data_IF_729373658030
#
_entry.id   IF_729373658030
#
_cell.length_a   1.000
_cell.length_b   1.000
_cell.length_c   1.000
_cell.angle_alpha   90.00
_cell.angle_beta   90.00
_cell.angle_gamma   90.00
#
_symmetry.space_group_name_H-M   'P 1'
#
loop_
_entity.id
_entity.type
_entity.pdbx_description
1 polymer ?
#
# COMPACT_ATOMS: atom_id res chain seq x y z
N UNK A 1 4.70 -4.32 32.44
CA UNK A 1 5.30 -5.22 31.15
C UNK A 1 5.06 -5.58 29.95
N UNK A 2 5.45 -4.81 28.73
CA UNK A 2 4.65 -5.24 27.75
C UNK A 2 5.25 -6.57 27.32
N UNK A 3 4.06 -7.06 26.16
CA UNK A 3 4.21 -8.25 25.95
C UNK A 3 4.67 -8.11 24.41
N UNK A 4 5.70 -8.58 24.23
CA UNK A 4 6.24 -8.26 22.62
C UNK A 4 5.13 -9.96 22.05
N UNK A 5 4.48 -9.18 20.97
CA UNK A 5 3.97 -10.22 20.11
C UNK A 5 4.74 -11.22 19.26
N UNK A 6 5.04 -12.31 20.32
CA UNK A 6 5.53 -13.73 19.69
C UNK A 6 5.05 -14.12 18.40
N UNK A 7 5.77 -13.77 17.05
CA UNK A 7 4.79 -14.79 16.14
C UNK A 7 4.30 -15.90 16.10
N UNK A 8 5.23 -16.48 16.98
CA UNK A 8 4.72 -18.23 17.54
C UNK A 8 3.59 -18.49 17.93
N UNK A 9 2.85 -17.29 19.07
CA UNK A 9 1.56 -17.99 19.46
C UNK A 9 0.55 -17.49 18.43
N UNK A 10 -0.07 -17.01 17.47
CA UNK A 10 -0.41 -16.86 16.08
C UNK A 10 0.33 -16.63 14.93
N UNK A 11 0.54 -17.93 14.09
CA UNK A 11 1.35 -17.89 13.02
C UNK A 11 0.14 -17.31 11.79
N UNK A 12 0.32 -16.00 11.83
CA UNK A 12 -0.37 -15.24 10.67
C UNK A 12 0.01 -16.08 9.39
N UNK A 13 -0.54 -17.07 8.69
CA UNK A 13 -1.13 -17.74 7.58
C UNK A 13 -0.20 -16.63 6.28
N UNK A 14 0.69 -16.70 5.57
CA UNK A 14 0.96 -15.62 5.31
C UNK A 14 -0.27 -15.86 3.31
N UNK A 15 -0.71 -14.88 3.34
CA UNK A 15 -1.69 -15.14 2.09
C UNK A 15 -0.81 -14.07 0.84
N UNK A 16 -1.30 -14.04 0.17
CA UNK A 16 -1.19 -13.00 -1.09
C UNK A 16 -0.92 -12.17 -0.75
N UNK A 17 -2.69 -11.56 0.17
CA UNK A 17 -2.60 -10.62 0.88
C UNK A 17 -1.72 -9.69 2.57
N UNK A 18 -1.07 -10.54 2.13
CA UNK A 18 0.02 -10.02 3.57
C UNK A 18 1.25 -9.11 3.15
N UNK A 19 1.40 -8.11 3.94
CA UNK A 19 2.46 -7.56 3.73
C UNK A 19 3.65 -8.59 3.50
N UNK A 20 4.72 -8.79 2.35
CA UNK A 20 6.06 -9.01 2.23
C UNK A 20 7.12 -8.61 2.19
N UNK A 21 8.19 -8.63 2.19
CA UNK A 21 9.66 -8.24 2.43
C UNK A 21 9.88 -8.36 1.20
N UNK A 22 10.74 -7.63 0.82
CA UNK A 22 11.10 -7.46 -0.81
C UNK A 22 12.45 -7.45 -0.98
N UNK A 23 13.05 -7.77 -1.97
CA UNK A 23 14.52 -7.23 -2.70
C UNK A 23 14.66 -7.97 -4.12
N UNK A 24 15.61 -6.75 -4.74
CA UNK A 24 16.11 -6.71 -5.70
C UNK A 24 17.29 -7.22 -6.87
N UNK A 25 17.21 -6.68 -8.11
CA UNK A 25 18.18 -6.68 -8.58
C UNK A 25 18.99 -5.18 -8.54
N UNK A 26 20.26 -4.97 -7.47
CA UNK A 26 20.81 -4.33 -7.24
C UNK A 26 22.11 -3.47 -8.38
N UNK A 27 22.26 -4.79 -8.71
CA UNK A 27 23.03 -4.24 -10.31
C UNK A 27 22.13 -3.43 -11.66
N UNK A 28 21.47 -3.61 -11.72
CA UNK A 28 20.38 -3.20 -12.87
C UNK A 28 19.78 -2.12 -11.96
N UNK A 29 19.10 -1.72 -10.87
CA UNK A 29 18.72 -0.76 -10.01
C UNK A 29 20.53 0.38 -10.46
N UNK A 30 21.42 -0.23 -10.53
CA UNK A 30 22.56 0.39 -10.43
C UNK A 30 23.18 1.16 -11.86
N UNK A 31 22.25 0.69 -13.09
CA UNK A 31 22.45 1.01 -14.02
C UNK A 31 21.00 1.72 -14.65
N UNK A 32 20.26 2.97 -13.94
CA UNK A 32 19.65 3.89 -13.97
C UNK A 32 20.07 5.03 -14.03
N UNK A 33 19.74 5.48 -15.83
CA UNK A 33 20.05 6.86 -16.05
C UNK A 33 18.72 7.90 -15.48
N UNK A 34 19.44 9.11 -15.30
CA UNK A 34 18.61 9.94 -15.25
C UNK A 34 18.30 11.13 -15.37
N UNK A 35 19.29 11.06 -16.53
CA UNK A 35 20.35 12.14 -17.51
C UNK A 35 18.80 12.79 -17.82
N UNK A 36 18.01 12.30 -18.27
CA UNK A 36 16.81 12.89 -19.35
C UNK A 36 15.94 13.74 -18.40
N UNK A 37 16.20 13.90 -16.83
CA UNK A 37 15.52 14.77 -15.67
C UNK A 37 16.18 14.70 -14.58
N UNK A 38 17.39 15.14 -14.62
CA UNK A 38 17.80 14.95 -13.98
C UNK A 38 17.72 16.21 -12.76
N UNK A 39 17.41 17.65 -13.25
CA UNK A 39 16.32 18.71 -12.83
C UNK A 39 15.73 18.66 -12.17
N UNK A 40 14.36 16.84 -12.36
CA UNK A 40 13.59 16.87 -11.15
C UNK A 40 13.95 16.02 -10.15
N UNK A 41 14.85 15.30 -10.11
CA UNK A 41 15.27 14.59 -9.52
C UNK A 41 16.44 15.72 -8.31
N UNK A 42 16.96 16.50 -8.85
CA UNK A 42 17.60 17.38 -7.72
C UNK A 42 16.60 18.71 -7.02
N UNK A 43 15.66 18.42 -7.97
CA UNK A 43 14.47 19.37 -7.00
C UNK A 43 13.49 18.61 -6.07
N UNK A 44 13.23 17.53 -6.17
CA UNK A 44 12.89 16.28 -5.30
C UNK A 44 13.70 16.15 -3.97
N UNK A 45 15.05 15.90 -4.55
CA UNK A 45 16.10 15.50 -3.47
C UNK A 45 16.04 16.90 -2.43
N UNK A 46 16.20 17.77 -2.87
CA UNK A 46 16.05 19.22 -2.26
C UNK A 46 14.90 19.40 -0.73
N UNK A 47 14.11 19.06 -1.46
CA UNK A 47 12.55 18.93 -1.07
C UNK A 47 12.33 17.60 0.05
N UNK A 48 13.44 16.66 -0.17
CA UNK A 48 13.23 15.26 1.03
C UNK A 48 14.26 15.80 2.04
N UNK A 49 15.04 16.75 1.94
CA UNK A 49 16.21 16.91 2.67
C UNK A 49 15.49 18.13 3.57
N UNK A 50 14.59 18.91 3.22
CA UNK A 50 13.91 19.85 3.95
C UNK A 50 13.07 19.47 5.11
N UNK A 51 12.39 18.07 4.90
CA UNK A 51 11.89 17.11 5.93
C UNK A 51 10.51 18.39 6.45
N UNK A 52 9.72 18.35 5.58
CA UNK A 52 8.55 19.31 5.95
C UNK A 52 7.88 18.21 7.39
N UNK A 53 8.15 17.15 7.26
CA UNK A 53 7.27 16.36 8.25
C UNK A 53 8.06 16.07 9.49
N UNK A 54 9.39 16.49 9.82
CA UNK A 54 10.30 16.19 10.98
C UNK A 54 9.57 15.92 12.25
N UNK A 55 8.38 17.26 12.48
CA UNK A 55 7.66 17.20 13.77
C UNK A 55 6.89 17.36 14.29
N UNK A 56 6.26 16.67 12.34
CA UNK A 56 4.70 16.18 13.02
C UNK A 56 4.68 14.91 13.37
N UNK A 57 5.05 14.02 13.01
CA UNK A 57 5.02 12.80 14.35
C UNK A 57 5.76 12.51 15.66
N UNK A 58 5.16 13.52 16.57
CA UNK A 58 4.87 13.89 17.72
C UNK A 58 4.00 13.50 18.81
N UNK A 59 3.63 12.86 19.49
CA UNK A 59 2.18 12.24 19.88
C UNK A 59 2.23 13.75 20.85
N UNK A 60 0.97 13.89 21.61
CA UNK A 60 0.28 15.32 22.43
C UNK A 60 -0.39 14.27 23.46
N UNK A 61 -0.83 15.19 23.73
CA UNK A 61 -1.72 14.71 25.15
C UNK A 61 -3.26 14.01 24.94
N UNK A 62 -3.30 13.40 24.23
CA UNK A 62 -4.56 12.94 23.49
C UNK A 62 -4.36 11.52 23.13
N UNK A 63 -2.75 11.29 23.24
CA UNK A 63 -2.28 9.84 23.57
C UNK A 63 -2.48 9.05 24.74
N UNK A 64 -2.29 9.99 26.17
CA UNK A 64 -2.34 9.71 27.28
C UNK A 64 -3.43 9.25 28.14
N UNK A 65 -3.81 8.93 27.19
CA UNK A 65 -5.42 8.13 27.53
C UNK A 65 -5.30 6.85 27.85
N UNK A 66 -6.76 6.28 28.79
CA UNK A 66 -6.62 4.84 28.51
C UNK A 66 -7.47 4.46 27.54
N UNK A 67 -6.87 3.15 27.01
CA UNK A 67 -7.54 2.59 25.82
C UNK A 67 -8.44 1.71 26.34
N UNK A 68 -8.77 0.97 27.68
CA UNK A 68 -9.87 0.27 27.87
C UNK A 68 -11.26 0.05 27.35
N UNK A 69 -11.82 1.29 27.40
CA UNK A 69 -12.94 2.07 26.89
C UNK A 69 -13.42 1.60 25.54
N UNK A 70 -12.53 1.23 24.81
CA UNK A 70 -12.53 -0.02 23.52
C UNK A 70 -12.67 -1.06 23.27
N UNK A 71 -13.88 -0.99 23.08
CA UNK A 71 -14.85 -2.75 22.62
C UNK A 71 -13.76 -3.22 22.51
N UNK A 72 -13.83 -4.74 22.94
CA UNK A 72 -12.71 -6.15 22.59
C UNK A 72 -12.34 -6.52 21.12
N UNK A 73 -13.92 -6.58 20.38
CA UNK A 73 -13.92 -6.44 18.88
C UNK A 73 -13.13 -5.35 18.10
N UNK A 74 -13.64 -3.93 18.57
CA UNK A 74 -13.24 -2.91 17.69
C UNK A 74 -11.59 -2.79 18.42
N UNK A 75 -11.18 -3.16 19.44
CA UNK A 75 -9.69 -3.05 19.88
C UNK A 75 -9.04 -4.23 19.09
N UNK A 76 -9.09 -4.96 18.90
CA UNK A 76 -8.72 -6.85 18.10
C UNK A 76 -8.92 -6.04 16.58
N UNK A 77 -9.94 -5.50 15.65
CA UNK A 77 -10.03 -4.99 14.49
C UNK A 77 -8.35 -3.85 14.51
N UNK A 78 -8.61 -2.69 15.63
CA UNK A 78 -7.64 -1.59 15.65
C UNK A 78 -6.45 -2.44 15.62
N UNK A 79 -6.31 -2.83 16.64
CA UNK A 79 -4.42 -3.40 16.71
C UNK A 79 -4.23 -4.44 15.54
N UNK A 80 -4.81 -5.58 14.70
CA UNK A 80 -4.64 -5.70 13.20
C UNK A 80 -4.34 -4.60 12.30
N UNK A 81 -5.08 -4.27 12.27
CA UNK A 81 -4.69 -2.68 12.03
C UNK A 81 -3.13 -1.76 11.44
N UNK A 82 -3.14 -1.54 12.73
CA UNK A 82 -1.45 -1.10 13.14
C UNK A 82 -0.65 -2.34 12.94
N UNK A 83 -0.64 -3.75 13.16
CA UNK A 83 0.01 -4.42 13.29
C UNK A 83 0.52 -4.40 11.34
N UNK A 84 -0.50 -4.64 11.11
CA UNK A 84 -0.56 -4.75 9.27
C UNK A 84 0.20 -3.77 8.51
N UNK A 85 -0.02 -2.15 9.11
CA UNK A 85 0.04 -0.79 8.24
C UNK A 85 2.00 -1.04 8.69
N UNK A 86 2.38 -1.34 10.29
CA UNK A 86 3.16 -1.32 10.74
C UNK A 86 4.72 -2.43 9.78
N UNK A 87 3.75 -3.03 9.69
CA UNK A 87 4.89 -4.36 8.58
C UNK A 87 4.75 -3.81 7.37
N UNK A 88 4.05 -3.16 6.63
CA UNK A 88 4.31 -2.53 5.14
C UNK A 88 5.04 -1.55 5.12
N UNK A 89 5.32 -0.31 6.11
CA UNK A 89 6.30 0.58 6.46
C UNK A 89 7.57 0.04 6.13
N UNK A 90 7.83 -0.75 7.29
CA UNK A 90 8.88 -1.32 7.87
C UNK A 90 9.45 -2.34 6.35
N UNK A 91 8.77 -2.94 5.59
CA UNK A 91 9.48 -3.41 4.25
C UNK A 91 9.28 -2.61 3.33
N UNK A 92 8.92 -1.40 3.55
CA UNK A 92 9.44 -0.26 2.42
C UNK A 92 10.98 0.48 3.13
N UNK A 93 10.82 0.83 4.35
CA UNK A 93 11.88 1.00 5.03
C UNK A 93 13.34 0.15 4.80
N UNK A 94 13.36 -1.42 4.53
CA UNK A 94 14.24 -2.21 4.55
C UNK A 94 14.76 -2.31 3.11
N UNK A 95 13.61 -2.13 2.17
CA UNK A 95 14.06 -1.86 0.27
C UNK A 95 14.92 -0.79 0.33
N UNK A 96 14.38 0.08 0.63
CA UNK A 96 14.86 1.63 0.61
C UNK A 96 16.04 2.21 1.14
N UNK A 97 16.36 1.79 2.25
CA UNK A 97 17.73 1.20 3.08
C UNK A 97 18.51 0.43 2.38
N UNK A 98 18.47 -0.24 1.73
CA UNK A 98 19.42 -1.42 1.05
C UNK A 98 19.74 -0.58 -0.06
N UNK A 99 18.07 -0.57 -0.62
CA UNK A 99 19.11 0.48 -2.36
C UNK A 99 19.85 1.91 -2.28
N UNK A 100 19.29 2.59 -0.94
CA UNK A 100 20.49 3.90 -0.36
C UNK A 100 22.06 3.44 -0.62
N UNK A 101 22.28 2.27 0.63
CA UNK A 101 23.31 1.65 0.43
C UNK A 101 24.26 1.39 -0.83
N UNK A 102 23.53 0.47 -1.61
CA UNK A 102 23.88 -0.29 -2.73
C UNK A 102 23.89 0.75 -3.80
N UNK A 103 23.44 1.99 -4.15
CA UNK A 103 23.67 2.85 -5.31
C UNK A 103 24.21 4.31 -4.58
N UNK A 104 24.44 4.23 -3.81
CA UNK A 104 25.53 5.26 -2.79
C UNK A 104 26.84 5.94 -4.30
N UNK A 105 27.61 4.64 -4.97
CA UNK A 105 28.45 5.14 -5.56
C UNK A 105 28.33 5.30 -6.74
N UNK A 106 27.04 4.58 -7.40
CA UNK A 106 26.90 4.29 -8.66
C UNK A 106 26.18 5.51 -8.98
N UNK A 107 24.94 5.78 -8.42
CA UNK A 107 23.76 6.59 -8.57
C UNK A 107 23.50 7.43 -6.90
N UNK A 108 24.12 8.28 -6.81
CA UNK A 108 24.41 9.03 -5.45
C UNK A 108 23.34 9.59 -5.38
N UNK A 109 22.62 10.37 -6.71
CA UNK A 109 21.47 11.27 -6.12
C UNK A 109 19.81 10.13 -5.77
N UNK A 110 20.08 9.50 -6.34
CA UNK A 110 18.69 7.85 -6.43
C UNK A 110 19.14 7.39 -4.88
N UNK A 111 20.18 7.36 -4.77
CA UNK A 111 21.08 6.84 -3.03
C UNK A 111 20.61 7.77 -2.22
N UNK A 112 20.92 8.80 -2.04
CA UNK A 112 20.00 9.89 -0.69
C UNK A 112 18.48 10.04 -1.03
N UNK A 113 17.82 9.95 -2.39
CA UNK A 113 16.47 9.81 -2.24
C UNK A 113 15.74 8.37 -1.74
N UNK A 114 16.57 7.51 -1.82
CA UNK A 114 15.96 6.03 -1.25
C UNK A 114 16.53 6.42 0.66
N UNK A 115 17.62 7.23 0.49
CA UNK A 115 18.11 7.16 2.08
C UNK A 115 16.92 8.04 3.10
N UNK A 116 16.33 9.00 2.41
CA UNK A 116 15.84 10.07 2.82
C UNK A 116 14.17 9.33 3.33
N UNK A 117 13.72 8.46 1.67
CA UNK A 117 12.32 8.00 2.10
C UNK A 117 12.50 7.20 3.08
N UNK A 118 13.64 5.98 2.87
CA UNK A 118 13.62 5.06 4.07
C UNK A 118 13.53 5.79 5.63
N UNK A 119 14.20 6.88 6.03
CA UNK A 119 13.77 7.80 7.22
C UNK A 119 12.53 7.96 7.22
N UNK A 120 11.95 8.28 6.26
CA UNK A 120 10.11 8.63 6.63
C UNK A 120 9.38 7.61 6.85
N UNK A 121 9.53 6.20 6.09
CA UNK A 121 9.24 4.81 6.36
C UNK A 121 9.69 4.35 7.64
N UNK A 122 10.62 4.31 8.12
CA UNK A 122 11.27 4.28 9.64
C UNK A 122 10.54 4.94 10.44
N UNK A 123 10.18 6.23 10.18
CA UNK A 123 9.27 7.39 11.25
C UNK A 123 7.65 6.57 11.61
N UNK A 124 7.17 6.57 10.62
CA UNK A 124 6.24 5.95 10.28
C UNK A 124 5.62 4.63 10.53
N UNK A 125 7.00 3.28 10.52
CA UNK A 125 6.54 2.26 11.51
C UNK A 125 7.13 2.12 13.16
N UNK A 126 7.85 3.37 13.29
CA UNK A 126 7.90 3.81 14.32
C UNK A 126 7.16 4.37 14.90
N UNK A 127 6.14 5.03 14.31
CA UNK A 127 4.88 5.82 15.35
C UNK A 127 3.69 4.89 15.32
N UNK A 128 3.72 4.16 14.17
CA UNK A 128 2.61 2.53 14.23
C UNK A 128 2.78 1.79 15.76
N UNK A 129 4.40 1.49 16.03
CA UNK A 129 4.95 0.18 16.70
C UNK A 129 4.51 1.26 18.33
N UNK A 130 4.53 2.28 18.14
CA UNK A 130 4.77 3.31 19.30
C UNK A 130 3.02 3.00 19.62
N UNK A 131 1.99 3.38 18.51
CA UNK A 131 0.75 3.03 18.70
C UNK A 131 0.17 1.52 19.47
N UNK A 132 0.96 0.74 18.65
CA UNK A 132 0.70 -0.56 19.41
C UNK A 132 1.20 -0.82 20.67
N UNK A 133 1.65 0.06 21.30
CA UNK A 133 2.39 0.18 22.72
C UNK A 133 1.48 0.60 23.90
N UNK A 134 0.35 1.24 23.66
CA UNK A 134 -0.77 1.59 24.34
C UNK A 134 -1.68 0.72 24.57
N UNK A 135 -1.60 -0.46 23.46
CA UNK A 135 -2.53 -1.37 23.93
C UNK A 135 -1.97 -2.58 24.74
N UNK A 136 -0.78 -2.46 25.72
CA UNK A 136 0.56 -3.67 26.17
C UNK A 136 0.94 -4.56 24.94
N UNK A 137 1.16 -3.79 23.97
CA UNK A 137 2.04 -4.85 22.66
C UNK A 137 2.96 -4.26 22.24
N UNK A 138 3.66 -5.31 21.26
CA UNK A 138 5.33 -4.26 20.56
C UNK A 138 5.31 -5.46 19.38
N UNK A 139 5.90 -4.66 18.13
CA UNK A 139 6.15 -5.59 17.61
C UNK A 139 7.89 -5.68 17.38
N UNK A 140 8.22 -6.97 17.75
CA UNK A 140 9.67 -6.66 17.52
C UNK A 140 10.20 -7.19 15.78
N UNK A 141 10.51 -5.39 15.21
CA UNK A 141 11.02 -5.25 14.21
C UNK A 141 11.95 -6.02 13.42
N UNK A 142 13.08 -6.49 14.62
CA UNK A 142 14.42 -7.07 14.88
C UNK A 142 13.98 -8.35 14.45
N UNK A 143 12.84 -9.04 14.69
CA UNK A 143 13.18 -10.61 14.64
C UNK A 143 12.66 -10.70 13.24
N UNK A 144 11.27 -9.73 12.92
CA UNK A 144 10.58 -9.73 11.51
C UNK A 144 12.07 -10.19 10.46
N UNK A 145 13.18 -9.14 10.70
CA UNK A 145 13.35 -8.94 9.68
C UNK A 145 14.64 -10.39 9.82
N UNK A 146 14.82 -11.10 10.74
CA UNK A 146 15.87 -12.10 10.53
C UNK A 146 14.24 -13.61 10.24
N UNK A 147 13.20 -13.26 10.39
CA UNK A 147 12.51 -14.65 10.66
C UNK A 147 11.50 -14.39 9.11
N UNK A 148 11.31 -13.45 8.10
CA UNK A 148 10.40 -13.18 7.25
C UNK A 148 11.49 -13.71 5.97
N UNK A 149 10.77 -14.42 4.61
CA UNK A 149 11.27 -14.75 3.91
C UNK A 149 11.07 -13.18 2.81
N UNK A 150 12.47 -12.96 2.10
CA UNK A 150 12.64 -11.77 1.19
C UNK A 150 12.05 -12.38 -0.24
N UNK A 151 10.82 -11.54 -0.92
CA UNK A 151 10.54 -12.28 -2.22
C UNK A 151 11.39 -10.88 -3.02
N UNK A 152 11.96 -12.02 -4.13
CA UNK A 152 12.47 -11.08 -4.96
C UNK A 152 11.81 -10.23 -6.18
N UNK A 153 11.38 -8.83 -6.47
CA UNK A 153 10.54 -8.61 -7.21
C UNK A 153 11.78 -7.50 -8.32
N UNK A 154 11.90 -7.54 -9.85
CA UNK A 154 11.91 -7.40 -10.92
C UNK A 154 12.29 -5.88 -10.74
N UNK A 155 13.38 -4.97 -10.77
CA UNK A 155 13.12 -3.50 -10.92
C UNK A 155 12.15 -2.84 -11.41
N UNK A 156 11.89 -3.21 -12.84
CA UNK A 156 10.98 -2.65 -13.69
C UNK A 156 9.96 -2.76 -13.02
N UNK A 157 9.37 -3.96 -12.13
CA UNK A 157 8.12 -4.09 -11.27
C UNK A 157 8.19 -3.39 -10.17
N UNK A 158 9.00 -3.07 -9.47
CA UNK A 158 8.86 -2.45 -8.58
C UNK A 158 8.81 -1.27 -8.98
N UNK A 159 8.91 -0.23 -10.19
CA UNK A 159 8.55 1.26 -10.86
C UNK A 159 7.42 1.20 -10.46
N UNK A 160 6.68 0.61 -11.16
CA UNK A 160 4.90 0.63 -11.58
C UNK A 160 4.71 -0.15 -9.96
N UNK A 161 4.70 -0.72 -9.49
CA UNK A 161 4.05 -1.46 -8.04
C UNK A 161 4.32 -0.41 -6.94
N UNK A 162 5.47 0.02 -6.65
CA UNK A 162 5.59 1.22 -5.77
C UNK A 162 5.16 2.77 -6.11
N UNK A 163 5.20 2.76 -7.51
CA UNK A 163 4.62 4.27 -8.01
C UNK A 163 3.15 4.27 -7.32
N UNK A 164 2.43 3.22 -7.76
CA UNK A 164 0.82 2.43 -7.55
C UNK A 164 0.28 2.78 -5.82
N UNK A 165 1.55 1.86 -5.14
CA UNK A 165 1.79 1.96 -3.96
C UNK A 165 1.37 3.03 -3.05
N UNK A 166 2.69 4.38 -3.31
CA UNK A 166 2.60 5.73 -2.50
C UNK A 166 1.25 6.38 -3.18
N UNK A 167 1.10 6.28 -4.49
CA UNK A 167 -0.95 6.98 -4.99
C UNK A 167 -1.96 6.28 -4.26
N UNK A 168 -1.85 4.78 -3.92
CA UNK A 168 -2.82 4.84 -3.97
C UNK A 168 -2.68 4.69 -1.77
N UNK A 169 -1.77 4.46 -0.71
CA UNK A 169 -1.38 4.82 0.26
C UNK A 169 -1.94 6.50 0.42
N UNK A 170 -1.72 7.29 -0.48
CA UNK A 170 -1.79 8.58 -0.09
C UNK A 170 -3.20 9.00 -0.16
N UNK A 171 -4.30 8.40 -1.17
CA UNK A 171 -5.45 8.86 -0.98
C UNK A 171 -6.29 8.01 -0.25
N UNK A 172 -5.79 6.99 0.24
CA UNK A 172 -6.14 5.78 1.54
C UNK A 172 -5.88 6.82 2.61
N UNK A 173 -5.16 7.10 3.13
CA UNK A 173 -5.04 8.10 4.43
C UNK A 173 -5.75 9.53 4.45
N UNK A 174 -5.45 10.23 3.36
CA UNK A 174 -6.04 11.39 3.32
C UNK A 174 -8.02 10.90 3.26
N UNK A 175 -8.08 10.19 2.71
CA UNK A 175 -9.97 9.62 2.62
C UNK A 175 -10.31 9.33 4.17
N UNK A 176 -9.74 8.65 4.89
CA UNK A 176 -9.73 8.45 5.92
C UNK A 176 -9.91 10.07 7.33
N UNK A 177 -8.43 10.19 6.95
CA UNK A 177 -8.81 11.81 7.59
C UNK A 177 -9.66 12.28 7.18
N UNK A 178 -10.02 12.65 6.00
CA UNK A 178 -11.06 13.45 5.80
C UNK A 178 -12.49 13.38 6.05
N UNK A 179 -12.87 12.30 6.26
CA UNK A 179 -14.39 11.26 6.84
C UNK A 179 -14.26 11.84 8.37
N UNK A 180 -13.18 11.29 9.02
CA UNK A 180 -12.92 11.54 10.53
C UNK A 180 -12.42 13.23 11.08
N UNK A 181 -12.35 14.04 10.35
CA UNK A 181 -12.45 15.53 10.20
C UNK A 181 -14.06 15.68 10.22
N UNK A 182 -14.76 15.11 9.46
CA UNK A 182 -16.14 15.59 9.27
C UNK A 182 -17.20 14.92 10.58
N UNK A 183 -16.66 14.05 10.77
CA UNK A 183 -16.94 12.54 11.36
C UNK A 183 -16.34 12.36 13.23
N UNK A 184 -15.61 13.45 13.81
CA UNK A 184 -15.11 13.05 14.97
C UNK A 184 -15.79 11.97 15.89
N UNK A 185 -16.82 12.03 16.35
CA UNK A 185 -17.62 10.75 16.85
C UNK A 185 -17.14 9.73 16.59
N UNK A 186 -16.36 9.05 15.27
CA UNK A 186 -15.92 7.88 14.70
C UNK A 186 -14.43 8.01 14.81
N UNK A 187 -13.61 8.71 15.38
CA UNK A 187 -12.70 8.65 15.19
C UNK A 187 -11.80 7.88 17.17
N UNK A 188 -11.90 6.99 17.28
CA UNK A 188 -11.46 5.98 17.33
C UNK A 188 -10.07 5.56 18.52
N UNK A 189 -9.00 7.32 17.71
CA UNK A 189 -8.18 7.10 18.00
C UNK A 189 -7.50 7.96 17.54
N UNK A 190 -6.52 8.64 18.31
CA UNK A 190 -6.07 10.04 17.58
C UNK A 190 -4.75 9.92 16.77
N UNK A 191 -4.24 8.48 16.16
CA UNK A 191 -3.39 8.13 14.95
C UNK A 191 -3.82 8.96 13.61
N UNK A 192 -5.12 9.13 13.77
CA UNK A 192 -6.17 9.37 11.90
C UNK A 192 -5.74 11.05 11.72
N UNK A 193 -5.83 11.50 13.12
CA UNK A 193 -5.21 12.93 12.55
C UNK A 193 -3.87 13.48 11.74
N UNK A 194 -2.84 12.29 12.25
CA UNK A 194 -1.67 12.74 11.09
C UNK A 194 -1.34 11.96 9.70
N UNK A 195 -2.89 11.34 9.46
CA UNK A 195 -2.86 10.71 8.43
C UNK A 195 -2.91 12.36 7.23
N UNK A 196 -2.98 13.17 7.69
CA UNK A 196 -2.84 14.36 6.83
C UNK A 196 -1.48 14.76 6.35
N UNK A 197 -0.67 14.89 7.53
CA UNK A 197 1.05 14.31 6.93
C UNK A 197 1.54 13.45 6.53
N UNK A 198 0.81 12.54 6.80
CA UNK A 198 1.79 11.23 6.04
C UNK A 198 1.55 11.15 5.25
N UNK A 199 0.29 11.28 4.14
CA UNK A 199 -0.33 11.26 2.89
C UNK A 199 0.73 12.08 2.16
N UNK A 200 1.01 13.05 2.95
CA UNK A 200 1.93 14.09 1.91
C UNK A 200 3.88 13.08 1.69
N UNK A 201 4.30 12.74 2.96
CA UNK A 201 5.08 11.86 2.79
C UNK A 201 4.70 11.12 1.58
N UNK A 202 3.87 9.94 1.63
CA UNK A 202 3.46 9.05 0.11
C UNK A 202 3.35 9.54 -1.41
N UNK A 203 2.82 11.21 -1.23
CA UNK A 203 2.62 11.91 -2.05
C UNK A 203 4.10 12.13 -2.61
N UNK A 204 5.20 12.71 -2.03
CA UNK A 204 6.89 12.90 -2.27
C UNK A 204 7.60 11.54 -2.79
N UNK A 205 6.67 10.56 -2.43
CA UNK A 205 7.45 9.19 -2.56
C UNK A 205 7.41 8.95 -3.72
N UNK A 206 5.78 9.09 -3.47
CA UNK A 206 5.47 8.48 -5.09
C UNK A 206 5.55 10.05 -6.29
N UNK A 207 5.91 11.31 -6.05
CA UNK A 207 6.38 12.40 -7.12
C UNK A 207 8.25 11.45 -7.61
N UNK A 208 8.63 10.93 -6.80
CA UNK A 208 9.89 10.49 -6.92
C UNK A 208 9.70 9.26 -7.81
N UNK A 209 8.82 8.21 -7.73
CA UNK A 209 8.75 6.72 -8.27
C UNK A 209 8.04 7.49 -9.63
N UNK A 210 7.58 8.79 -10.04
CA UNK A 210 7.05 9.32 -11.09
C UNK A 210 8.39 9.65 -12.02
N UNK A 211 8.96 10.51 -11.63
CA UNK A 211 10.07 11.06 -12.14
C UNK A 211 11.12 9.71 -12.78
N UNK A 212 10.92 8.97 -11.60
CA UNK A 212 11.89 7.21 -12.00
C UNK A 212 11.37 6.93 -13.22
N UNK A 213 9.98 6.58 -13.31
CA UNK A 213 9.38 6.08 -14.35
C UNK A 213 9.59 6.90 -16.08
N UNK A 214 9.33 8.33 -15.83
CA UNK A 214 9.81 9.32 -16.84
C UNK A 214 11.04 9.47 -17.33
N UNK A 215 11.79 8.71 -16.41
CA UNK A 215 13.65 8.60 -16.94
C UNK A 215 13.91 7.63 -17.32
N UNK A 216 12.73 6.75 -17.24
CA UNK A 216 13.08 5.07 -18.43
C UNK A 216 11.74 5.51 -19.11
N UNK A 217 11.38 5.84 -20.54
CA UNK A 217 11.01 6.21 -20.81
C UNK A 217 10.08 4.52 -21.80
N UNK A 218 11.11 3.67 -21.62
CA UNK A 218 10.80 2.53 -21.87
C UNK A 218 9.67 1.26 -21.04
N UNK A 219 9.38 2.36 -20.38
CA UNK A 219 8.48 1.75 -19.14
C UNK A 219 7.10 1.74 -19.06
N UNK A 220 6.69 3.04 -20.01
CA UNK A 220 5.92 3.73 -20.77
C UNK A 220 5.14 3.61 -22.22
N UNK A 221 6.27 3.73 -22.72
CA UNK A 221 6.14 4.46 -24.07
C UNK A 221 5.92 2.94 -25.22
N UNK A 222 5.95 1.74 -25.03
CA UNK A 222 6.02 0.85 -25.59
C UNK A 222 4.16 -0.47 -25.39
N UNK A 223 4.01 -0.80 -26.32
CA UNK A 223 3.04 -1.33 -26.34
C UNK A 223 2.67 -2.43 -25.21
N UNK A 224 3.91 -3.21 -25.07
CA UNK A 224 4.45 -4.24 -23.79
C UNK A 224 4.16 -3.55 -22.42
N UNK A 225 4.96 -2.00 -22.49
CA UNK A 225 4.69 -1.30 -20.87
C UNK A 225 3.35 -1.06 -20.67
N UNK A 226 2.48 -0.64 -21.82
CA UNK A 226 1.33 -0.23 -21.70
C UNK A 226 -0.33 -1.53 -21.24
N UNK A 227 0.77 -2.75 -21.38
CA UNK A 227 -0.34 -3.64 -20.76
C UNK A 227 0.87 -3.75 -19.32
N UNK A 228 1.42 -4.11 -18.75
CA UNK A 228 2.11 -3.59 -17.43
C UNK A 228 1.71 -2.59 -16.82
N UNK A 229 1.20 -1.25 -17.64
CA UNK A 229 0.88 -0.61 -16.52
C UNK A 229 -0.45 -0.71 -16.56
N UNK A 230 -1.40 -1.25 -17.31
CA UNK A 230 -2.71 -1.56 -16.70
C UNK A 230 -3.02 -2.89 -15.97
N UNK A 231 -1.82 -3.72 -16.18
CA UNK A 231 -1.63 -4.89 -15.20
C UNK A 231 -1.58 -4.74 -14.10
N UNK A 232 -0.68 -3.90 -13.24
CA UNK A 232 0.09 -2.94 -12.13
C UNK A 232 -1.75 -2.69 -11.73
N UNK A 233 -2.10 -1.22 -12.42
CA UNK A 233 -2.90 -0.72 -12.04
C UNK A 233 -4.63 -1.82 -11.24
N UNK A 234 -4.52 -2.92 -12.21
CA UNK A 234 -5.50 -3.59 -12.13
C UNK A 234 -5.21 -4.87 -10.26
N UNK A 235 -4.13 -5.09 -10.74
CA UNK A 235 -3.85 -5.70 -9.56
C UNK A 235 -3.78 -4.81 -8.42
N UNK A 236 -3.14 -3.77 -8.25
CA UNK A 236 -3.31 -3.13 -7.02
C UNK A 236 -4.57 -2.67 -6.62
N UNK A 237 -5.78 -1.89 -7.43
CA UNK A 237 -6.99 -2.47 -6.93
C UNK A 237 -7.68 -3.44 -6.41
N UNK A 238 -7.47 -4.30 -7.48
CA UNK A 238 -7.86 -5.86 -7.04
C UNK A 238 -7.76 -6.37 -5.40
N UNK A 239 -5.94 -6.13 -5.35
CA UNK A 239 -5.34 -6.36 -3.71
C UNK A 239 -6.20 -5.93 -2.78
N UNK A 240 -5.96 -4.57 -2.91
CA UNK A 240 -6.90 -3.50 -1.97
C UNK A 240 -8.13 -3.69 -2.09
N UNK A 241 -9.09 -3.83 -3.22
CA UNK A 241 -10.73 -4.35 -2.68
C UNK A 241 -10.26 -5.34 -2.14
N UNK A 242 -9.97 -6.63 -2.36
CA UNK A 242 -10.10 -8.09 -1.93
C UNK A 242 -10.01 -8.11 -0.02
N UNK A 243 -8.80 -7.05 0.04
CA UNK A 243 -8.10 -6.83 1.32
C UNK A 243 -9.08 -5.87 2.27
N UNK A 244 -10.01 -5.23 1.60
CA UNK A 244 -10.59 -3.94 2.66
C UNK A 244 -11.81 -4.67 2.89
N UNK A 245 -12.41 -5.62 1.68
CA UNK A 245 -13.44 -6.28 1.85
C UNK A 245 -13.93 -7.21 2.98
N UNK A 246 -12.25 -7.49 3.03
CA UNK A 246 -12.19 -8.87 4.45
C UNK A 246 -12.59 -7.63 5.58
N UNK A 247 -12.08 -7.00 5.45
CA UNK A 247 -12.15 -6.00 6.99
C UNK A 247 -13.00 -4.61 6.62
N UNK A 248 -14.55 -5.16 6.55
CA UNK A 248 -15.31 -4.30 6.32
C UNK A 248 -15.72 -3.89 7.92
N UNK A 249 -15.89 -4.34 8.91
CA UNK A 249 -15.71 -4.61 9.98
C UNK A 249 -15.21 -3.09 10.88
N UNK A 250 -14.07 -3.35 10.47
CA UNK A 250 -12.84 -2.17 11.15
C UNK A 250 -13.40 -0.63 10.27
N UNK A 251 -13.79 -0.39 9.24
CA UNK A 251 -14.25 0.66 8.58
C UNK A 251 -15.36 1.14 8.59
N UNK A 252 -16.39 -0.23 9.08
CA UNK A 252 -17.85 0.32 9.94
C UNK A 252 -17.27 0.77 10.97
N UNK A 253 -15.97 0.49 11.87
CA UNK A 253 -16.17 0.61 13.22
C UNK A 253 -15.45 2.52 13.27
N UNK A 254 -14.91 2.99 12.25
CA UNK A 254 -14.39 4.39 11.84
C UNK A 254 -15.82 4.93 11.09
N UNK A 255 -17.02 4.49 10.88
CA UNK A 255 -18.15 5.43 10.89
C UNK A 255 -17.92 5.14 8.93
N UNK A 256 -17.08 4.34 8.09
CA UNK A 256 -17.25 3.81 7.00
C UNK A 256 -17.71 2.90 6.13
N UNK A 257 -18.11 2.70 5.31
CA UNK A 257 -18.61 1.59 4.23
C UNK A 257 -17.51 1.07 3.27
N UNK A 258 -17.26 0.20 3.77
CA UNK A 258 -15.71 -0.55 2.92
C UNK A 258 -15.74 -0.23 1.39
N UNK A 259 -16.73 -0.85 1.06
CA UNK A 259 -17.34 -0.34 -0.59
C UNK A 259 -16.95 0.96 -0.91
N UNK A 260 -17.43 1.45 -0.81
CA UNK A 260 -17.59 2.96 -0.85
C UNK A 260 -16.55 3.82 -1.10
N UNK A 261 -15.92 3.71 0.62
CA UNK A 261 -14.16 4.27 0.40
C UNK A 261 -13.65 3.40 -0.58
N UNK A 262 -13.77 2.31 -0.62
CA UNK A 262 -12.66 1.91 -1.93
C UNK A 262 -12.97 2.27 -3.12
N UNK A 263 -14.33 2.62 -3.85
CA UNK A 263 -14.34 3.11 -5.40
C UNK A 263 -13.56 4.53 -5.36
N UNK A 264 -13.88 4.95 -3.79
CA UNK A 264 -13.07 6.46 -4.08
C UNK A 264 -12.43 6.41 -4.34
N UNK A 265 -11.08 5.55 -3.32
CA UNK A 265 -9.53 5.46 -3.45
C UNK A 265 -9.01 5.07 -4.84
N UNK A 266 -9.88 4.16 -5.23
CA UNK A 266 -9.75 3.56 -6.41
C UNK A 266 -9.65 4.99 -7.64
N UNK A 267 -10.66 4.93 -7.50
CA UNK A 267 -11.37 6.35 -8.30
C UNK A 267 -10.10 7.71 -8.73
N UNK A 268 -9.48 7.77 -7.58
CA UNK A 268 -8.92 8.80 -7.28
C UNK A 268 -6.96 8.16 -7.80
N UNK A 269 -6.80 7.01 -7.19
CA UNK A 269 -5.67 6.70 -7.61
C UNK A 269 -5.65 6.44 -9.26
N UNK A 270 -6.49 5.69 -9.90
CA UNK A 270 -6.42 5.82 -11.38
C UNK A 270 -6.64 6.90 -11.79
N UNK A 271 -7.27 8.31 -11.79
CA UNK A 271 -6.99 9.80 -11.87
C UNK A 271 -5.41 9.78 -11.29
N UNK A 272 -5.13 9.92 -10.45
CA UNK A 272 -3.40 10.07 -10.49
C UNK A 272 -2.32 9.73 -11.29
N UNK A 273 -2.87 8.33 -11.35
CA UNK A 273 -1.59 7.86 -11.96
C UNK A 273 -1.87 7.74 -13.52
N UNK A 274 -2.93 8.30 -14.09
CA UNK A 274 -3.05 9.05 -15.62
C UNK A 274 -2.17 10.13 -15.96
N UNK A 275 -2.07 10.63 -14.64
CA UNK A 275 -0.48 11.68 -14.98
C UNK A 275 0.77 11.17 -15.58
N UNK A 276 1.23 10.03 -15.34
CA UNK A 276 2.22 9.55 -15.42
C UNK A 276 1.92 8.03 -16.15
N UNK A 277 0.90 7.31 -16.03
CA UNK A 277 1.12 6.11 -17.00
C UNK A 277 0.11 6.11 -18.18
N UNK A 278 0.48 5.74 -19.16
CA UNK A 278 -0.25 6.54 -20.53
C UNK A 278 -1.56 5.75 -20.82
N UNK A 279 -2.40 4.41 -20.08
CA UNK A 279 -2.80 3.83 -20.06
C UNK A 279 -4.28 4.33 -18.53
N UNK A 280 -5.43 4.17 -18.18
CA UNK A 280 -6.32 4.13 -17.26
C UNK A 280 -7.01 3.43 -17.49
N UNK A 281 -7.87 2.42 -16.09
CA UNK A 281 -8.97 1.89 -15.97
C UNK A 281 -10.21 2.44 -16.60
N UNK A 282 -11.26 1.32 -17.23
CA UNK A 282 -12.38 2.34 -17.23
C UNK A 282 -12.90 1.66 -16.08
N UNK A 283 -13.60 2.54 -15.62
CA UNK A 283 -13.59 2.08 -13.87
C UNK A 283 -15.31 2.64 -13.89
N UNK A 284 -15.27 3.29 -14.49
CA UNK A 284 -16.63 4.02 -14.55
C UNK A 284 -17.64 3.09 -15.43
N UNK A 285 -17.18 1.91 -16.48
CA UNK A 285 -17.76 0.72 -16.63
C UNK A 285 -18.79 0.18 -15.67
N UNK A 286 -19.99 0.02 -15.84
CA UNK A 286 -20.54 -0.45 -14.67
C UNK A 286 -20.41 -2.20 -14.13
N UNK A 287 -19.63 -2.78 -15.42
CA UNK A 287 -19.50 -3.91 -14.91
C UNK A 287 -18.14 -3.95 -13.82
N UNK A 288 -17.08 -3.30 -14.08
CA UNK A 288 -15.80 -2.66 -13.25
C UNK A 288 -15.93 -3.68 -11.71
N UNK A 289 -16.81 -2.59 -10.73
CA UNK A 289 -17.05 -2.80 -9.36
C UNK A 289 -17.75 -3.81 -9.54
N UNK A 290 -19.06 -4.41 -9.74
CA UNK A 290 -19.42 -5.89 -10.18
C UNK A 290 -18.77 -7.00 -10.45
N UNK A 291 -17.57 -6.74 -11.29
CA UNK A 291 -16.53 -7.96 -10.94
C UNK A 291 -16.02 -8.00 -10.62
N UNK A 292 -15.17 -7.01 -9.76
CA UNK A 292 -14.61 -6.79 -8.11
C UNK A 292 -15.22 -7.30 -6.83
N UNK A 293 -16.66 -7.01 -6.97
CA UNK A 293 -17.39 -7.65 -5.52
C UNK A 293 -17.39 -9.20 -6.03
N UNK A 294 -17.75 -9.71 -7.38
CA UNK A 294 -17.11 -10.99 -7.29
C UNK A 294 -16.16 -11.25 -6.74
N UNK A 295 -15.28 -10.89 -7.28
CA UNK A 295 -13.65 -11.50 -6.94
C UNK A 295 -13.71 -12.01 -5.32
N UNK A 296 -13.97 -10.51 -4.25
CA UNK A 296 -14.20 -10.17 -3.23
C UNK A 296 -14.62 -11.34 -2.83
N UNK A 297 -16.18 -11.36 -2.92
CA UNK A 297 -17.29 -12.08 -2.44
C UNK A 297 -16.67 -13.84 -2.31
N UNK A 298 -16.03 -13.90 -3.66
CA UNK A 298 -15.55 -15.48 -3.82
C UNK A 298 -13.99 -15.59 -3.12
N UNK A 299 -13.56 -14.92 -2.93
CA UNK A 299 -12.21 -14.68 -1.94
C UNK A 299 -12.28 -14.93 -0.83
N UNK A 300 -13.47 -14.15 0.10
CA UNK A 300 -14.02 -14.40 1.69
C UNK A 300 -14.80 -15.84 1.68
N UNK A 301 -15.61 -16.30 0.58
CA UNK A 301 -15.19 -17.82 0.37
C UNK A 301 -14.46 -18.54 0.67
N UNK A 302 -13.09 -18.55 -0.17
CA UNK A 302 -12.09 -19.19 0.15
C UNK A 302 -11.27 -19.09 1.31
N UNK A 303 -11.35 -18.32 1.78
CA UNK A 303 -10.99 -18.18 3.80
C UNK A 303 -11.82 -18.93 4.47
N UNK A 304 -13.32 -18.71 4.59
CA UNK A 304 -14.53 -19.43 5.31
C UNK A 304 -13.88 -20.94 4.75
N UNK A 305 -13.73 -21.11 3.60
CA UNK A 305 -13.24 -22.46 2.78
C UNK A 305 -12.13 -23.13 3.78
N UNK A 306 -10.95 -22.31 3.52
CA UNK A 306 -9.46 -23.03 4.76
C UNK A 306 -10.09 -23.55 5.75
N UNK A 307 -10.74 -22.35 6.65
CA UNK A 307 -11.16 -22.74 7.85
C UNK A 307 -12.22 -23.86 8.41
N UNK A 308 -12.95 -24.05 7.67
CA UNK A 308 -14.10 -25.19 7.75
C UNK A 308 -13.50 -26.40 7.40
N UNK A 309 -13.01 -27.03 6.35
CA UNK A 309 -12.61 -27.79 5.88
C UNK A 309 -11.51 -28.10 6.23
N UNK A 310 -11.16 -29.54 7.37
CA UNK A 310 -9.99 -30.04 7.86
C UNK A 310 -8.80 -30.80 6.74
N UNK A 311 -9.84 -31.46 6.31
CA UNK A 311 -9.05 -32.21 4.87
C UNK A 311 -8.28 -32.20 3.86
N UNK A 312 -7.47 -32.13 3.41
CA UNK A 312 -6.64 -31.14 2.50
C UNK A 312 -7.16 -31.61 0.93
N UNK A 313 -7.68 -32.34 0.59
CA UNK A 313 -8.37 -32.98 -0.67
C UNK A 313 -9.99 -32.37 -0.34
N UNK A 314 -10.16 -33.04 0.29
CA UNK A 314 -11.86 -31.95 0.47
C UNK A 314 -11.67 -30.38 0.48
N UNK A 315 -10.57 -29.95 1.16
CA UNK A 315 -10.41 -28.79 0.70
C UNK A 315 -10.38 -28.17 -0.78
N UNK A 316 -9.13 -28.58 -1.53
CA UNK A 316 -9.02 -28.17 -2.57
C UNK A 316 -10.04 -28.02 -3.50
N UNK A 317 -10.35 -29.42 -3.31
CA UNK A 317 -11.94 -29.67 -4.25
C UNK A 317 -13.03 -28.67 -4.48
N UNK A 318 -13.28 -27.81 -2.90
CA UNK A 318 -14.10 -26.62 -2.73
C UNK A 318 -13.45 -25.80 -3.12
N UNK A 319 -11.55 -25.21 -3.23
CA UNK A 319 -11.11 -24.19 -3.66
C UNK A 319 -11.05 -23.96 -5.23
N UNK A 320 -10.77 -25.14 -5.81
CA UNK A 320 -10.64 -24.89 -7.55
C UNK A 320 -12.05 -24.38 -7.89
N UNK A 321 -12.90 -24.17 -7.81
CA UNK A 321 -14.07 -23.58 -8.67
C UNK A 321 -14.15 -21.88 -8.10
N UNK A 322 -13.23 -21.72 -6.94
CA UNK A 322 -13.88 -20.16 -6.31
C UNK A 322 -12.55 -19.72 -6.68
N UNK A 323 -11.38 -20.46 -6.90
CA UNK A 323 -10.19 -19.78 -7.30
C UNK A 323 -10.38 -19.32 -9.15
N UNK A 324 -11.06 -20.63 -9.55
CA UNK A 324 -11.38 -20.10 -11.34
C UNK A 324 -11.96 -18.74 -11.46
N UNK A 325 -13.02 -18.92 -10.53
CA UNK A 325 -14.22 -17.92 -10.46
C UNK A 325 -13.25 -16.45 -10.76
N UNK A 326 -12.55 -16.23 -9.39
CA UNK A 326 -11.58 -14.63 -9.39
C UNK A 326 -10.96 -14.79 -10.28
N UNK A 327 -10.08 -15.84 -10.85
CA UNK A 327 -9.22 -15.84 -12.22
C UNK A 327 -9.80 -15.34 -13.69
N UNK A 328 -10.97 -15.86 -13.72
CA UNK A 328 -11.54 -15.45 -14.89
C UNK A 328 -12.39 -14.14 -14.58
N UNK A 329 -12.55 -13.58 -13.22
CA UNK A 329 -13.21 -11.82 -13.50
C UNK A 329 -11.91 -10.82 -13.35
N UNK A 330 -10.97 -11.42 -13.03
CA UNK A 330 -9.64 -10.96 -13.18
C UNK A 330 -9.43 -10.74 -14.28
N UNK A 331 -9.70 -11.68 -15.41
CA UNK A 331 -9.44 -11.41 -16.69
C UNK A 331 -10.72 -10.84 -17.28
N UNK A 332 -11.67 -11.03 -17.23
CA UNK A 332 -12.69 -9.77 -17.70
C UNK A 332 -12.40 -8.47 -17.31
N UNK A 333 -11.79 -8.01 -16.25
CA UNK A 333 -11.29 -6.80 -15.73
C UNK A 333 -10.46 -6.44 -16.29
N UNK A 334 -8.92 -6.98 -16.60
CA UNK A 334 -8.05 -7.25 -17.65
C UNK A 334 -8.38 -6.83 -19.10
N UNK A 335 -9.50 -7.45 -19.73
CA UNK A 335 -10.00 -7.05 -20.79
C UNK A 335 -10.93 -5.99 -21.34
N UNK A 336 -11.52 -5.06 -19.72
CA UNK A 336 -12.71 -4.20 -20.18
C UNK A 336 -11.18 -3.14 -20.86
N UNK A 337 -12.26 -2.44 -22.08
CA UNK A 337 -11.52 -1.71 -22.92
C UNK A 337 -10.74 -0.42 -21.92
N UNK A 338 -9.19 0.07 -21.92
CA UNK A 338 -8.93 0.37 -21.35
C UNK A 338 -9.13 2.21 -22.10
N UNK A 339 -8.92 3.16 -20.90
CA UNK A 339 -9.26 4.56 -21.51
C UNK A 339 -7.93 4.95 -21.36
N UNK A 340 -7.35 5.60 -23.02
CA UNK A 340 -6.42 6.94 -22.97
C UNK A 340 -6.01 7.87 -21.78
N UNK A 341 -5.49 8.01 -20.97
CA UNK A 341 -4.85 8.62 -20.47
C UNK A 341 -5.04 10.35 -21.10
N UNK A 342 -4.84 10.80 -21.77
CA UNK A 342 -5.06 11.92 -22.47
C UNK A 342 -6.57 12.26 -21.71
N UNK A 343 -7.46 11.06 -22.38
CA UNK A 343 -8.79 11.43 -22.04
C UNK A 343 -9.08 11.68 -20.67
N UNK A 344 -8.06 11.16 -19.42
CA UNK A 344 -8.87 11.56 -18.04
C UNK A 344 -7.90 13.22 -17.96
N UNK A 345 -6.94 13.09 -18.62
CA UNK A 345 -6.45 14.44 -18.05
C UNK A 345 -7.18 15.52 -18.35
N UNK A 346 -7.80 15.83 -19.91
CA UNK A 346 -8.69 16.57 -20.58
C UNK A 346 -10.09 16.68 -20.02
N UNK A 347 -10.34 15.87 -18.91
CA UNK A 347 -11.97 16.06 -18.25
C UNK A 347 -11.73 16.42 -16.84
N UNK A 348 -10.51 17.04 -16.27
CA UNK A 348 -10.16 17.81 -15.19
C UNK A 348 -9.29 19.38 -15.47
N UNK A 349 -10.51 19.76 -15.81
CA UNK A 349 -10.24 21.43 -16.05
C UNK A 349 -10.38 22.36 -14.73
#
# INVERSE_FOLDING_TARGET
MQNTINPSQTKIKETLLTPRFYTTDFAEMAKLDISLNIQEFEALLQEFRVDYNKQHFIRDEEFEQSWDQLDKKTKGLFIEFLERSCTAEFSGFLLYKELSRRLEKTNPIIAECFLLMSRDEARHAGFLNKAIGDFNLSLDLGFLTKSRKYTFFSPKFIFYATYLSEKIGYWRYITIYRHLEKHPEHRIYPIFKFFENWCQDENRHGDFFAALLKSQPQFLNTTKSRLWCRFFLLSVFATMYLNDFQRSDFYKSIGLDSRQYDMQVIRKTNESASRIFPVALNIDNPKFFKYLDICASQNRLLIETNRLYQNPLLKVMKQIPLYFNITQYLIKLYLLPPINSSTVNNTIK
#
